data_IF_485000566634
#
_entry.id   IF_485000566634
#
_cell.length_a   1.000
_cell.length_b   1.000
_cell.length_c   1.000
_cell.angle_alpha   90.00
_cell.angle_beta   90.00
_cell.angle_gamma   90.00
#
_symmetry.space_group_name_H-M   'P 1'
#
loop_
_entity.id
_entity.type
_entity.pdbx_description
1 polymer ?
#
# COMPACT_ATOMS: atom_id res chain seq x y z
N UNK A 1 -8.93 -0.37 -14.72
CA UNK A 1 -9.09 0.31 -15.48
C UNK A 1 -9.38 0.08 -16.68
N UNK A 2 -9.03 -0.97 -17.37
CA UNK A 2 -8.63 -1.49 -18.89
C UNK A 2 -10.39 -1.92 -18.95
N UNK A 3 -10.72 -2.85 -18.19
CA UNK A 3 -12.23 -3.03 -18.41
C UNK A 3 -13.38 -2.01 -18.21
N UNK A 4 -13.06 -1.13 -17.24
CA UNK A 4 -14.18 -0.25 -17.03
C UNK A 4 -14.12 1.12 -17.84
N UNK A 5 -13.26 0.72 -19.05
CA UNK A 5 -12.91 1.98 -20.20
C UNK A 5 -12.30 3.11 -19.16
N UNK A 6 -11.99 3.64 -17.96
CA UNK A 6 -11.33 4.34 -17.52
C UNK A 6 -10.02 5.13 -17.71
N UNK A 7 -10.50 6.71 -18.00
CA UNK A 7 -9.46 7.38 -19.09
C UNK A 7 -8.59 7.48 -17.36
N UNK A 8 -7.30 7.94 -17.15
CA UNK A 8 -6.86 8.42 -15.89
C UNK A 8 -6.35 10.10 -16.59
N UNK A 9 -6.45 11.46 -15.87
CA UNK A 9 -5.73 12.36 -16.45
C UNK A 9 -4.19 12.59 -16.08
N UNK A 10 -3.28 11.38 -16.06
CA UNK A 10 -2.15 11.30 -15.69
C UNK A 10 -1.99 10.15 -16.18
N UNK A 11 -0.50 10.09 -16.17
CA UNK A 11 0.37 9.18 -16.86
C UNK A 11 0.34 7.89 -15.46
N UNK A 12 0.14 6.30 -15.33
CA UNK A 12 -0.36 5.30 -14.79
C UNK A 12 1.29 4.30 -14.79
N UNK A 13 2.52 4.20 -14.16
CA UNK A 13 2.97 3.12 -14.36
C UNK A 13 2.44 2.00 -13.28
N UNK A 14 2.35 0.97 -13.79
CA UNK A 14 1.94 -0.23 -12.82
C UNK A 14 3.82 -0.72 -12.93
N UNK A 15 4.20 -0.97 -12.04
CA UNK A 15 5.10 -1.48 -12.00
C UNK A 15 5.83 -3.18 -10.63
N UNK A 16 5.70 -3.81 -10.76
CA UNK A 16 6.31 -5.30 -10.43
C UNK A 16 8.09 -5.44 -10.22
N UNK A 17 8.38 -5.16 -9.26
CA UNK A 17 9.90 -4.58 -8.77
C UNK A 17 10.24 -6.15 -8.36
N UNK A 18 11.72 -6.13 -8.52
CA UNK A 18 12.03 -7.16 -8.22
C UNK A 18 13.05 -7.26 -6.98
N UNK A 19 13.94 -8.21 -6.45
CA UNK A 19 14.80 -8.16 -5.22
C UNK A 19 14.01 -7.12 -4.17
N UNK A 20 12.32 -7.39 -3.99
CA UNK A 20 12.08 -6.83 -2.71
C UNK A 20 12.52 -7.17 -1.48
N UNK A 21 12.76 -8.48 -1.57
CA UNK A 21 13.22 -9.46 0.19
C UNK A 21 14.50 -9.84 0.46
N UNK A 22 15.31 -8.82 -0.65
CA UNK A 22 16.79 -8.56 -0.37
C UNK A 22 17.37 -7.05 -0.34
N UNK A 23 16.36 -6.54 -0.07
CA UNK A 23 17.17 -4.77 -0.21
C UNK A 23 16.32 -3.79 -0.83
N UNK A 24 14.84 -3.91 -1.62
CA UNK A 24 14.15 -3.30 -1.94
C UNK A 24 14.76 -2.50 -3.18
N UNK A 25 15.72 -3.45 -4.23
CA UNK A 25 16.41 -3.30 -4.84
C UNK A 25 15.66 -2.66 -6.35
N UNK A 26 14.99 -3.41 -6.82
CA UNK A 26 13.90 -3.11 -7.82
C UNK A 26 13.28 -1.97 -7.62
N UNK A 27 12.74 -1.62 -6.83
CA UNK A 27 11.80 -0.24 -6.17
C UNK A 27 12.64 1.33 -5.72
N UNK A 28 14.10 0.67 -5.83
CA UNK A 28 15.11 2.00 -5.63
C UNK A 28 15.61 2.35 -6.93
N UNK A 29 15.68 1.44 -7.75
CA UNK A 29 15.79 1.77 -9.31
C UNK A 29 14.97 2.51 -9.84
N UNK A 30 13.86 2.00 -9.77
CA UNK A 30 12.52 2.10 -10.38
C UNK A 30 12.08 3.68 -10.26
N UNK A 31 12.23 3.85 -9.25
CA UNK A 31 11.62 5.15 -8.19
C UNK A 31 12.96 5.88 -8.84
N UNK A 32 14.10 5.95 -8.62
CA UNK A 32 15.54 6.73 -9.15
C UNK A 32 14.80 6.95 -10.87
N UNK A 33 15.03 5.94 -11.66
CA UNK A 33 14.39 6.51 -13.07
C UNK A 33 12.64 7.01 -13.39
N UNK A 34 11.79 6.84 -12.95
CA UNK A 34 10.58 6.83 -13.44
C UNK A 34 10.28 8.62 -12.43
N UNK A 35 10.92 8.49 -11.58
CA UNK A 35 10.54 10.41 -10.36
C UNK A 35 9.00 10.29 -10.09
N UNK A 36 8.37 9.11 -9.63
CA UNK A 36 6.82 9.64 -9.58
C UNK A 36 6.42 10.83 -8.89
N UNK A 37 5.09 11.31 -8.90
CA UNK A 37 4.61 12.17 -8.44
C UNK A 37 3.88 11.67 -7.20
N UNK A 38 3.59 10.61 -6.98
CA UNK A 38 3.12 9.57 -6.10
C UNK A 38 3.38 8.17 -6.36
N UNK A 39 3.54 7.10 -5.27
CA UNK A 39 3.39 6.26 -5.47
C UNK A 39 2.20 5.24 -4.33
N UNK A 40 1.71 4.57 -5.42
CA UNK A 40 0.81 3.53 -4.20
C UNK A 40 1.19 2.13 -3.93
N UNK A 41 1.84 1.30 -3.01
CA UNK A 41 2.48 0.19 -2.94
C UNK A 41 1.47 -0.40 -2.89
N UNK A 42 1.45 -2.30 -2.81
CA UNK A 42 0.75 -3.16 -2.18
C UNK A 42 1.35 -4.11 -2.13
N UNK A 43 1.47 -4.53 -0.61
CA UNK A 43 2.27 -6.11 -0.40
C UNK A 43 1.01 -6.46 0.74
N UNK A 44 1.86 -7.31 1.37
CA UNK A 44 1.22 -7.76 2.34
C UNK A 44 2.08 -7.87 4.33
N UNK A 45 0.73 -8.09 4.78
CA UNK A 45 1.30 -8.14 5.94
C UNK A 45 0.85 -9.53 7.06
N UNK A 46 1.41 -9.21 8.15
CA UNK A 46 1.01 -10.58 9.09
C UNK A 46 -0.55 -10.56 9.33
N UNK A 47 -1.28 -11.52 9.42
CA UNK A 47 -2.79 -11.89 9.82
C UNK A 47 -1.64 -11.80 11.37
N UNK A 48 -2.86 -10.95 12.26
CA UNK A 48 -1.96 -11.64 13.43
C UNK A 48 -2.83 -12.36 14.38
N UNK A 49 -3.63 -13.26 13.74
CA UNK A 49 -4.11 -14.32 14.26
C UNK A 49 -3.44 -15.64 14.16
N UNK A 50 -2.31 -15.54 13.85
CA UNK A 50 -1.16 -16.35 13.20
C UNK A 50 -0.04 -16.75 14.30
N UNK A 51 0.07 -17.86 14.72
CA UNK A 51 0.66 -18.30 15.73
C UNK A 51 1.70 -17.60 15.81
N UNK A 52 2.85 -17.14 17.13
CA UNK A 52 3.63 -16.09 17.32
C UNK A 52 3.58 -14.76 16.58
N UNK A 53 2.54 -14.83 15.83
CA UNK A 53 2.62 -12.94 15.78
C UNK A 53 2.29 -12.45 16.92
N UNK A 54 3.16 -10.99 17.49
CA UNK A 54 2.49 -10.41 18.59
C UNK A 54 1.84 -9.49 18.16
N UNK A 55 0.40 -9.33 18.69
CA UNK A 55 -0.23 -8.11 18.45
C UNK A 55 -0.11 -6.93 19.00
N UNK A 56 0.59 -6.64 20.14
CA UNK A 56 1.01 -5.43 20.87
C UNK A 56 1.96 -5.15 19.74
N UNK A 57 2.82 -5.60 19.06
CA UNK A 57 3.89 -4.99 18.11
C UNK A 57 3.42 -4.93 16.52
N UNK A 58 2.37 -5.77 16.19
CA UNK A 58 2.01 -5.82 14.94
C UNK A 58 0.40 -5.26 14.63
N UNK A 59 0.14 -5.12 16.05
CA UNK A 59 -1.12 -4.15 15.65
C UNK A 59 -2.48 -5.80 15.59
N UNK A 60 -3.65 -5.76 15.27
CA UNK A 60 -4.84 -6.10 15.12
C UNK A 60 -5.41 -6.69 13.83
N UNK A 61 -4.49 -7.47 12.95
CA UNK A 61 -5.01 -7.56 11.35
C UNK A 61 -5.19 -9.10 11.16
N UNK A 62 -6.62 -9.18 10.72
CA UNK A 62 -6.79 -10.17 10.00
C UNK A 62 -7.31 -11.07 9.42
N UNK A 63 -6.90 -11.68 8.11
CA UNK A 63 -7.52 -12.35 7.40
C UNK A 63 -9.28 -12.40 7.21
N UNK A 64 -9.45 -11.87 6.06
CA UNK A 64 -11.03 -11.33 5.60
C UNK A 64 -11.67 -10.09 6.63
N UNK A 65 -11.07 -9.10 6.91
CA UNK A 65 -11.57 -7.87 7.35
C UNK A 65 -10.98 -6.82 6.44
N UNK A 66 -10.68 -7.33 5.31
CA UNK A 66 -10.34 -5.71 4.40
C UNK A 66 -9.06 -5.84 4.43
N UNK A 67 -8.13 -5.36 3.72
CA UNK A 67 -6.65 -4.63 3.09
C UNK A 67 -6.59 -3.70 4.68
N UNK A 68 -4.95 -3.86 4.90
CA UNK A 68 -4.79 -2.89 6.03
C UNK A 68 -3.75 -1.65 5.51
N UNK A 69 -3.93 -0.42 6.13
CA UNK A 69 -3.54 0.71 5.91
C UNK A 69 -2.88 1.08 7.40
N UNK A 70 -1.41 1.68 6.72
CA UNK A 70 -0.60 1.71 8.24
C UNK A 70 -0.53 3.66 8.33
N UNK A 71 0.14 3.55 9.33
CA UNK A 71 0.66 5.35 9.83
C UNK A 71 1.90 4.70 9.89
N UNK A 72 3.27 5.07 9.77
CA UNK A 72 4.69 5.38 9.29
C UNK A 72 5.67 6.26 8.90
N UNK A 73 6.37 6.68 9.21
CA UNK A 73 7.57 7.32 8.66
C UNK A 73 7.46 7.58 7.07
N UNK A 74 7.53 6.16 6.26
CA UNK A 74 7.61 6.61 5.06
C UNK A 74 6.21 6.38 4.29
N UNK A 75 5.17 6.90 5.00
CA UNK A 75 3.62 7.06 4.52
C UNK A 75 3.48 8.60 4.94
N UNK A 76 3.08 8.79 3.20
CA UNK A 76 2.20 10.54 3.53
C UNK A 76 0.83 10.20 4.07
N UNK A 77 0.71 11.46 5.15
CA UNK A 77 -0.76 11.30 6.07
C UNK A 77 -1.85 11.87 4.93
N UNK A 78 -1.04 12.94 4.21
CA UNK A 78 -2.76 13.44 3.25
C UNK A 78 -3.00 12.75 2.12
N UNK A 79 -2.06 11.58 1.70
CA UNK A 79 -2.09 10.71 0.76
C UNK A 79 -3.40 9.60 1.62
N UNK A 80 -2.23 9.06 2.58
CA UNK A 80 -3.59 7.86 3.31
C UNK A 80 -4.97 8.36 4.01
N UNK A 81 -5.06 9.86 3.80
CA UNK A 81 -6.65 9.98 4.56
C UNK A 81 -7.12 10.15 2.95
N UNK A 82 -6.68 10.47 2.14
CA UNK A 82 -7.28 10.45 0.78
C UNK A 82 -7.86 9.02 0.75
N UNK A 83 -6.83 7.97 0.69
CA UNK A 83 -7.21 6.53 0.65
C UNK A 83 -8.32 6.41 1.40
N UNK A 84 -8.27 6.33 2.70
CA UNK A 84 -9.33 6.39 3.74
C UNK A 84 -10.72 6.82 3.35
N UNK A 85 -10.79 8.14 3.03
CA UNK A 85 -12.29 9.02 2.57
C UNK A 85 -12.43 7.94 1.41
N UNK A 86 -11.37 7.51 0.62
CA UNK A 86 -12.34 6.47 -0.62
C UNK A 86 -12.52 5.27 0.04
N UNK A 87 -12.22 4.39 0.73
CA UNK A 87 -12.68 3.69 1.55
C UNK A 87 -13.84 3.99 1.69
N UNK A 88 -14.09 4.70 2.93
CA UNK A 88 -15.68 4.87 3.65
C UNK A 88 -16.65 5.12 2.47
N UNK A 89 -16.09 6.24 1.36
CA UNK A 89 -17.36 6.46 0.22
C UNK A 89 -17.77 5.36 -0.05
N UNK A 90 -16.78 4.31 -0.51
CA UNK A 90 -17.03 2.65 -1.20
C UNK A 90 -17.81 1.75 -0.15
N UNK A 91 -17.48 2.21 0.74
CA UNK A 91 -18.13 0.98 1.90
C UNK A 91 -16.73 -0.24 2.04
N UNK A 92 -15.92 -0.06 1.69
CA UNK A 92 -14.30 -0.71 1.52
C UNK A 92 -14.08 -1.43 2.85
N UNK A 93 -13.96 -2.10 3.66
CA UNK A 93 -13.58 -2.60 4.79
C UNK A 93 -11.72 -2.14 4.90
N UNK A 94 -11.35 -2.14 5.79
CA UNK A 94 -9.77 -1.48 5.92
C UNK A 94 -9.53 -1.41 7.65
N UNK A 95 -8.23 -2.06 7.77
CA UNK A 95 -7.63 -2.15 8.85
C UNK A 95 -6.59 -1.22 9.34
N UNK A 96 -6.14 -0.95 10.64
CA UNK A 96 -4.88 -0.09 10.62
C UNK A 96 -4.13 -0.72 11.46
N UNK A 97 -2.86 0.16 11.12
CA UNK A 97 -1.78 -0.47 12.19
C UNK A 97 -0.91 1.09 11.97
N UNK A 98 0.37 0.80 13.23
CA UNK A 98 1.58 1.79 13.29
C UNK A 98 2.90 0.88 13.42
N UNK A 99 3.47 1.97 12.62
CA UNK A 99 4.84 1.41 12.05
C UNK A 99 5.80 2.50 12.44
N UNK A 100 6.32 1.73 13.11
CA UNK A 100 7.66 2.56 14.41
C UNK A 100 8.88 3.23 13.57
N UNK A 101 8.99 2.52 12.70
CA UNK A 101 10.47 2.72 11.59
C UNK A 101 10.56 2.42 10.40
N UNK A 102 9.82 1.66 9.72
CA UNK A 102 10.20 1.31 8.20
C UNK A 102 8.41 0.55 8.02
N UNK A 103 8.03 0.02 6.65
CA UNK A 103 7.43 -0.46 6.21
C UNK A 103 7.69 -2.17 6.13
N UNK A 104 9.09 -2.03 5.59
CA UNK A 104 9.78 -3.26 5.30
C UNK A 104 9.07 -3.71 4.08
N UNK A 105 8.75 -2.43 2.99
CA UNK A 105 8.36 -2.73 1.60
C UNK A 105 8.88 -1.96 1.03
N UNK A 106 8.91 -2.67 -0.33
CA UNK A 106 9.15 -1.50 -1.67
C UNK A 106 8.59 0.18 -1.28
N UNK A 107 7.44 0.60 -0.29
CA UNK A 107 7.11 1.65 -0.06
C UNK A 107 8.45 2.14 0.87
N UNK A 108 9.32 2.02 1.06
CA UNK A 108 10.20 3.00 1.53
C UNK A 108 11.50 3.17 0.97
N UNK A 109 11.27 2.48 -0.09
CA UNK A 109 12.09 2.61 -1.26
C UNK A 109 11.68 4.11 -2.41
N UNK A 110 10.49 4.06 -2.21
CA UNK A 110 9.87 5.01 -3.32
C UNK A 110 9.42 6.01 -2.61
N UNK A 111 9.59 5.99 -0.97
CA UNK A 111 9.20 7.55 -0.16
C UNK A 111 10.63 8.25 -0.14
N UNK A 112 11.31 7.53 0.02
CA UNK A 112 12.52 8.18 0.49
C UNK A 112 13.74 8.38 -1.25
N UNK A 113 12.91 8.29 -2.23
CA UNK A 113 14.19 8.59 -3.65
C UNK A 113 13.82 9.77 -4.24
N UNK A 114 14.79 10.36 -4.36
CA UNK A 114 15.04 11.70 -5.26
C UNK A 114 14.95 12.68 -3.90
N UNK A 115 14.10 13.98 -4.29
CA UNK A 115 13.47 14.76 -3.17
C UNK A 115 12.02 14.21 -2.29
N UNK A 116 11.94 12.97 -2.46
CA UNK A 116 10.87 12.30 -1.38
C UNK A 116 9.88 11.87 -2.58
N UNK A 117 9.07 10.71 -2.32
CA UNK A 117 7.41 10.70 -3.06
C UNK A 117 7.01 10.41 -2.12
N UNK A 118 5.17 11.33 -1.88
CA UNK A 118 4.13 10.62 -1.49
C UNK A 118 4.09 9.55 -1.66
N UNK A 119 4.04 8.51 -0.51
CA UNK A 119 3.94 7.10 -0.74
C UNK A 119 2.27 6.60 0.28
N UNK A 120 1.85 6.30 -0.08
CA UNK A 120 1.21 4.85 0.70
C UNK A 120 1.30 3.61 0.29
N UNK A 121 0.79 2.84 1.77
CA UNK A 121 0.64 1.17 1.73
C UNK A 121 -0.34 0.70 1.70
N UNK A 122 -0.79 -0.33 1.03
CA UNK A 122 -2.64 -0.95 1.22
C UNK A 122 -1.94 -2.37 1.21
N UNK A 123 -1.90 -2.99 2.40
CA UNK A 123 -1.57 -4.65 2.81
C UNK A 123 -2.48 -5.32 3.20
N UNK A 124 -2.26 -7.04 2.35
CA UNK A 124 -2.76 -7.75 1.82
C UNK A 124 -2.80 -8.75 3.48
N UNK A 125 -3.76 -8.79 4.06
CA UNK A 125 -3.25 -9.78 5.40
C UNK A 125 -2.86 -11.74 5.08
N UNK A 126 -2.14 -11.92 5.69
CA UNK A 126 -1.47 -13.24 5.37
C UNK A 126 -1.26 -13.65 6.39
N UNK A 127 -1.48 -15.25 6.50
CA UNK A 127 -0.80 -16.31 7.11
C UNK A 127 0.05 -17.29 7.10
N UNK A 128 1.52 -17.12 7.42
CA UNK A 128 2.28 -17.71 7.76
C UNK A 128 2.99 -17.22 6.99
N UNK A 129 3.30 -15.91 6.79
CA UNK A 129 4.38 -15.67 5.55
C UNK A 129 5.91 -16.07 6.12
N UNK A 130 6.32 -16.43 4.43
CA UNK A 130 8.04 -16.65 4.71
C UNK A 130 7.78 -18.05 4.64
N UNK A 131 6.46 -18.63 4.95
CA UNK A 131 6.67 -20.40 4.64
C UNK A 131 6.00 -21.15 3.35
N UNK A 132 5.75 -21.85 3.26
CA UNK A 132 5.38 -22.97 1.95
C UNK A 132 4.01 -22.86 2.29
N UNK A 133 3.18 -22.63 2.97
CA UNK A 133 2.03 -23.01 3.34
C UNK A 133 1.22 -21.18 3.75
N UNK A 134 2.00 -20.33 3.04
CA UNK A 134 1.11 -19.10 2.95
C UNK A 134 -0.25 -19.05 2.57
N UNK A 135 -1.20 -18.26 3.00
CA UNK A 135 -2.83 -18.22 2.87
C UNK A 135 -3.32 -17.03 3.10
N UNK A 136 -3.83 -16.24 2.42
CA UNK A 136 -5.06 -14.55 1.88
C UNK A 136 -5.90 -15.53 2.00
N UNK A 137 -7.15 -14.30 2.49
CA UNK A 137 -8.32 -13.95 2.17
C UNK A 137 -8.50 -13.66 0.74
N UNK A 138 -9.56 -14.50 -0.35
CA UNK A 138 -9.93 -13.83 -1.37
C UNK A 138 -10.36 -12.15 -1.46
N UNK A 139 -11.42 -12.44 -0.44
CA UNK A 139 -11.81 -11.02 -0.30
C UNK A 139 -11.54 -10.15 0.21
N UNK A 140 -9.93 -9.94 0.20
CA UNK A 140 -8.96 -9.14 0.73
C UNK A 140 -8.53 -8.30 -0.21
N UNK A 141 -7.97 -9.43 -1.23
CA UNK A 141 -7.37 -9.37 -2.53
C UNK A 141 -8.70 -8.21 -3.29
N UNK A 142 -9.91 -8.85 -3.21
CA UNK A 142 -10.89 -7.95 -3.88
C UNK A 142 -11.10 -6.45 -3.61
N UNK A 143 -11.32 -6.58 -2.19
CA UNK A 143 -11.25 -5.48 -1.49
C UNK A 143 -9.49 -4.30 -2.12
N UNK A 144 -8.47 -4.52 -2.06
CA UNK A 144 -7.36 -4.01 -2.04
C UNK A 144 -7.41 -3.45 -3.79
N UNK A 145 -7.68 -4.38 -4.76
CA UNK A 145 -7.90 -4.33 -6.36
C UNK A 145 -8.84 -2.93 -5.91
N UNK A 146 -10.24 -3.34 -5.35
CA UNK A 146 -11.33 -1.83 -5.42
C UNK A 146 -10.80 -0.49 -4.76
N UNK A 147 -9.68 -0.70 -3.84
CA UNK A 147 -9.52 0.17 -3.18
C UNK A 147 -8.59 1.10 -3.80
N UNK A 148 -7.64 0.65 -4.66
CA UNK A 148 -6.57 0.73 -5.31
C UNK A 148 -7.16 1.45 -6.34
N UNK A 149 -8.59 0.59 -7.34
CA UNK A 149 -9.12 1.36 -8.02
C UNK A 149 -10.03 2.38 -8.05
N UNK A 150 -10.46 2.99 -6.78
CA UNK A 150 -11.34 3.79 -6.84
C UNK A 150 -10.02 5.12 -6.26
N UNK A 151 -9.18 4.53 -5.54
CA UNK A 151 -7.97 5.91 -4.88
C UNK A 151 -7.61 6.32 -6.46
N UNK A 152 -7.48 5.71 -7.26
CA UNK A 152 -6.28 5.86 -8.80
C UNK A 152 -8.04 6.87 -9.97
N UNK A 153 -8.34 6.59 -9.45
CA UNK A 153 -10.30 7.88 -9.90
C UNK A 153 -10.16 8.98 -9.50
N UNK A 154 -9.78 9.06 -7.77
CA UNK A 154 -9.68 10.50 -7.46
C UNK A 154 -8.42 11.17 -7.19
N UNK A 155 -7.85 10.27 -7.76
CA UNK A 155 -6.24 11.35 -7.96
C UNK A 155 -6.73 12.05 -9.34
N UNK A 156 -5.57 13.36 -9.12
CA UNK A 156 -5.96 14.70 -10.41
C UNK A 156 -4.45 15.33 -10.43
N UNK A 157 -4.25 15.87 -11.44
CA UNK A 157 -3.45 16.59 -11.45
C UNK A 157 -3.38 17.63 -10.28
N UNK A 158 -4.36 17.70 -9.88
CA UNK A 158 -4.79 19.59 -8.84
C UNK A 158 -5.10 18.84 -7.23
N UNK A 159 -4.57 17.47 -7.38
CA UNK A 159 -4.17 16.95 -6.05
C UNK A 159 -3.12 17.45 -5.31
N UNK A 160 -3.14 17.93 -4.12
CA UNK A 160 -2.09 18.71 -3.33
C UNK A 160 -1.43 17.71 -1.76
N UNK A 161 -0.65 17.35 -2.31
CA UNK A 161 -0.35 16.56 -1.06
C UNK A 161 1.12 17.32 -0.54
N UNK A 162 1.39 18.48 -0.58
CA UNK A 162 2.53 19.05 0.17
C UNK A 162 1.99 19.76 1.72
N UNK A 163 3.15 19.46 2.49
CA UNK A 163 2.95 20.25 3.44
C UNK A 163 3.35 21.36 3.84
N UNK A 164 3.93 22.21 3.06
CA UNK A 164 4.10 23.08 2.50
C UNK A 164 3.18 24.04 1.94
#
# INVERSE_FOLDING_TARGET
LKESNTKLPYALYVVNAVQEEIGLRGAEMIARRIKPDIAIVTDVTHDTSTPLINKQIEGDVQCSKGPSLAYGPAIQNKLLHLVEAVAEKNSIPVQWRALSRSTGTDTDSFAYANDGCPSVLISIPLRYMHTTVEMIHKSDIENTIKLMLETLKTLTPKTNLSYL
#
